data_IF_958594475257
#
_entry.id   IF_958594475257
#
_cell.length_a   1.000
_cell.length_b   1.000
_cell.length_c   1.000
_cell.angle_alpha   90.00
_cell.angle_beta   90.00
_cell.angle_gamma   90.00
#
_symmetry.space_group_name_H-M   'P 1'
#
loop_
_entity.id
_entity.type
_entity.pdbx_description
1 polymer ?
#
# COMPACT_ATOMS: atom_id res chain seq x y z
N UNK A 1 3.30 14.72 5.94
CA UNK A 1 2.84 15.65 5.42
C UNK A 1 1.58 15.56 4.92
N UNK A 2 0.11 16.50 5.12
CA UNK A 2 -1.07 16.06 4.50
C UNK A 2 -0.94 15.85 2.52
N UNK A 3 -1.58 14.44 2.39
CA UNK A 3 -1.21 14.32 0.97
C UNK A 3 -2.23 15.05 -0.08
N UNK A 4 -3.06 15.78 0.26
CA UNK A 4 -4.24 16.22 -0.15
C UNK A 4 -3.68 17.95 -0.93
N UNK A 5 -2.67 18.08 0.50
CA UNK A 5 -2.41 19.07 0.61
C UNK A 5 -0.91 19.64 -1.01
N UNK A 6 -0.83 18.25 -0.93
CA UNK A 6 0.20 18.44 -1.67
C UNK A 6 0.09 17.71 -3.27
N UNK A 7 -0.73 17.06 -2.89
CA UNK A 7 -1.70 16.70 -4.48
C UNK A 7 -1.68 18.10 -5.34
N UNK A 8 -2.59 19.13 -4.26
CA UNK A 8 -3.09 20.57 -4.90
C UNK A 8 -1.98 21.41 -5.06
N UNK A 9 -1.06 21.64 -4.46
CA UNK A 9 0.10 22.14 -4.77
C UNK A 9 0.99 21.34 -5.92
N UNK A 10 0.64 20.23 -6.10
CA UNK A 10 1.24 20.02 -7.30
C UNK A 10 0.85 19.91 -8.88
N UNK A 11 -0.81 19.59 -8.41
CA UNK A 11 -1.40 20.67 -9.66
C UNK A 11 -1.52 22.03 -10.07
N UNK A 12 -1.43 22.97 -9.22
CA UNK A 12 -1.16 24.21 -9.32
C UNK A 12 0.26 24.29 -10.29
N UNK A 13 1.29 23.93 -9.44
CA UNK A 13 2.45 24.06 -10.38
C UNK A 13 2.64 23.99 -11.70
N UNK A 14 1.55 22.51 -12.19
CA UNK A 14 1.58 21.88 -13.34
C UNK A 14 0.45 22.88 -14.36
N UNK A 15 -0.78 23.43 -13.59
CA UNK A 15 -1.32 24.58 -14.01
C UNK A 15 -0.52 26.16 -14.62
N UNK A 16 0.35 26.55 -13.54
CA UNK A 16 1.25 27.94 -13.79
C UNK A 16 2.22 27.44 -14.71
N UNK A 17 3.25 26.23 -15.11
CA UNK A 17 3.62 25.33 -16.38
C UNK A 17 3.12 25.46 -17.46
N UNK A 18 2.38 25.20 -17.37
CA UNK A 18 0.74 24.69 -19.05
C UNK A 18 1.21 25.77 -20.03
N UNK A 19 1.25 27.16 -20.00
CA UNK A 19 1.23 28.52 -20.86
C UNK A 19 2.31 27.89 -21.91
N UNK A 20 3.49 27.82 -20.75
CA UNK A 20 5.17 27.97 -21.16
C UNK A 20 5.80 26.74 -22.33
N UNK A 21 4.66 25.72 -22.79
CA UNK A 21 4.95 24.73 -23.62
C UNK A 21 6.52 24.51 -23.20
N UNK A 22 7.57 24.22 -24.72
CA UNK A 22 8.45 23.80 -24.72
C UNK A 22 10.01 24.58 -24.21
N UNK A 23 9.27 25.88 -23.50
CA UNK A 23 10.25 26.91 -23.58
C UNK A 23 11.17 26.17 -22.06
N UNK A 24 12.37 26.85 -22.01
CA UNK A 24 13.49 26.74 -20.57
C UNK A 24 13.31 27.73 -19.75
N UNK A 25 13.22 27.17 -18.66
CA UNK A 25 12.41 28.20 -17.32
C UNK A 25 13.91 29.16 -17.28
N UNK A 26 14.88 29.17 -18.13
CA UNK A 26 15.75 30.38 -17.94
C UNK A 26 14.93 31.77 -18.37
N UNK A 27 13.73 32.18 -18.78
CA UNK A 27 13.17 32.84 -19.34
C UNK A 27 11.90 32.98 -18.48
N UNK A 28 11.93 32.42 -17.03
CA UNK A 28 10.96 32.06 -16.75
C UNK A 28 10.88 31.74 -15.08
N UNK A 29 11.65 32.99 -14.35
CA UNK A 29 12.18 32.31 -12.73
C UNK A 29 11.46 32.17 -11.80
N UNK A 30 9.91 32.40 -12.14
CA UNK A 30 8.94 32.04 -10.83
C UNK A 30 8.56 30.72 -11.21
N UNK A 31 8.43 30.60 -12.65
CA UNK A 31 7.76 29.28 -12.75
C UNK A 31 9.14 28.10 -12.53
N UNK A 32 10.22 28.09 -12.45
CA UNK A 32 11.32 27.53 -12.49
C UNK A 32 11.87 27.87 -10.50
N UNK A 33 11.33 28.74 -9.40
CA UNK A 33 11.37 28.51 -8.83
C UNK A 33 10.20 27.66 -7.47
N UNK A 34 8.98 27.74 -8.50
CA UNK A 34 7.57 27.21 -8.45
C UNK A 34 7.81 25.43 -8.17
N UNK A 35 8.48 25.01 -8.84
CA UNK A 35 8.97 23.79 -9.69
C UNK A 35 9.86 22.98 -9.14
N UNK A 36 10.80 23.89 -8.52
CA UNK A 36 12.59 23.83 -7.32
C UNK A 36 11.72 23.51 -6.21
N UNK A 37 10.33 24.59 -5.51
CA UNK A 37 10.35 23.98 -4.19
C UNK A 37 9.66 23.18 -4.09
N UNK A 38 8.50 22.39 -5.67
CA UNK A 38 7.85 21.20 -5.49
C UNK A 38 8.89 19.99 -5.28
N UNK A 39 9.70 20.20 -6.02
CA UNK A 39 10.86 18.98 -6.01
C UNK A 39 11.50 18.84 -4.93
N UNK A 40 11.63 20.19 -3.89
CA UNK A 40 12.22 19.79 -2.70
C UNK A 40 11.29 19.03 -1.88
N UNK A 41 9.87 19.23 -2.01
CA UNK A 41 8.64 18.83 -0.77
C UNK A 41 8.66 17.51 -1.02
N UNK A 42 8.10 17.21 -2.80
CA UNK A 42 8.66 15.90 -3.09
C UNK A 42 9.31 14.77 -2.30
N UNK A 43 11.16 15.37 -2.54
CA UNK A 43 11.92 14.73 -1.88
C UNK A 43 11.84 14.94 -0.29
N UNK A 44 11.63 15.24 0.33
CA UNK A 44 11.10 15.55 2.02
C UNK A 44 10.24 14.15 2.33
N UNK A 45 9.22 14.52 1.15
CA UNK A 45 7.72 13.82 1.71
C UNK A 45 7.42 12.26 1.03
N UNK A 46 8.01 12.22 -0.25
CA UNK A 46 8.04 10.59 -0.87
C UNK A 46 9.62 10.31 -0.57
N UNK A 47 10.30 9.73 0.20
CA UNK A 47 11.57 9.21 0.76
C UNK A 47 11.81 8.00 -0.50
N UNK A 48 10.89 7.37 -0.83
CA UNK A 48 10.76 6.12 -1.47
C UNK A 48 11.49 6.41 -2.84
N UNK A 49 10.74 7.50 -3.70
CA UNK A 49 10.88 8.47 -4.79
C UNK A 49 12.52 9.41 -4.48
N UNK A 50 12.82 9.37 -3.52
CA UNK A 50 13.78 10.46 -3.45
C UNK A 50 15.08 11.02 -4.63
N UNK A 51 15.84 9.73 -5.23
CA UNK A 51 16.38 10.14 -6.07
C UNK A 51 15.94 10.54 -7.31
N UNK A 52 14.63 10.40 -8.18
CA UNK A 52 14.26 11.00 -9.17
C UNK A 52 14.22 12.68 -8.77
N UNK A 53 13.44 12.63 -7.84
CA UNK A 53 13.11 14.03 -7.38
C UNK A 53 14.26 15.13 -7.17
N UNK A 54 15.16 14.23 -6.48
CA UNK A 54 16.69 14.87 -6.09
C UNK A 54 17.28 15.48 -7.17
N UNK A 55 17.50 14.43 -8.55
CA UNK A 55 17.84 14.45 -9.59
C UNK A 55 17.56 15.55 -10.72
N UNK A 56 16.51 15.86 -10.12
CA UNK A 56 15.54 16.63 -11.37
C UNK A 56 15.80 18.22 -10.45
N UNK A 57 15.51 18.28 -9.24
CA UNK A 57 16.22 19.28 -8.41
C UNK A 57 17.31 19.90 -8.67
N UNK A 58 18.49 19.10 -8.74
CA UNK A 58 19.76 19.32 -8.76
C UNK A 58 20.30 19.63 -10.54
N UNK A 59 19.59 19.25 -11.46
CA UNK A 59 19.64 19.96 -12.84
C UNK A 59 19.14 21.18 -12.94
N UNK A 60 18.46 21.37 -12.25
CA UNK A 60 17.88 22.48 -12.47
C UNK A 60 18.44 24.04 -11.38
N UNK A 61 18.97 23.70 -10.91
CA UNK A 61 19.98 23.97 -9.62
C UNK A 61 21.07 24.85 -10.41
N UNK A 62 21.79 23.79 -11.14
CA UNK A 62 22.87 23.85 -11.57
C UNK A 62 22.49 24.70 -13.04
N UNK A 63 21.61 24.69 -13.62
CA UNK A 63 21.55 25.09 -14.99
C UNK A 63 19.92 25.02 -15.46
N UNK A 64 19.43 25.90 -15.36
CA UNK A 64 18.03 26.21 -15.41
C UNK A 64 17.43 26.22 -17.20
N UNK A 65 18.29 25.82 -17.30
CA UNK A 65 17.92 25.31 -19.21
C UNK A 65 18.49 23.73 -18.87
N UNK A 66 18.75 23.20 -18.26
CA UNK A 66 19.02 21.18 -18.26
C UNK A 66 17.59 20.90 -18.10
N UNK A 67 16.69 20.99 -17.81
CA UNK A 67 15.15 20.42 -18.09
C UNK A 67 14.43 21.64 -18.90
N UNK A 68 13.55 21.13 -19.44
CA UNK A 68 12.76 21.98 -19.95
C UNK A 68 11.36 22.11 -19.40
N UNK A 69 10.12 23.09 -19.60
CA UNK A 69 9.44 23.07 -19.01
C UNK A 69 8.08 21.84 -19.54
N UNK A 70 8.82 21.62 -20.82
CA UNK A 70 7.74 20.09 -20.47
C UNK A 70 8.15 18.68 -19.90
N UNK A 71 9.29 19.03 -20.01
CA UNK A 71 10.07 17.93 -19.16
C UNK A 71 9.63 17.64 -17.74
N UNK A 72 9.53 19.38 -17.22
CA UNK A 72 9.20 19.49 -15.60
C UNK A 72 7.38 19.42 -15.44
N UNK A 73 6.92 19.08 -16.63
CA UNK A 73 5.27 18.58 -16.45
C UNK A 73 5.51 17.47 -16.82
N UNK A 74 5.62 16.53 -17.06
CA UNK A 74 5.69 15.03 -17.63
C UNK A 74 6.41 14.70 -15.95
N UNK A 75 7.32 15.37 -14.99
CA UNK A 75 8.08 15.13 -14.00
C UNK A 75 6.81 15.22 -12.72
N UNK A 76 6.08 16.15 -13.11
CA UNK A 76 4.92 16.77 -12.28
C UNK A 76 3.89 15.69 -12.16
N UNK A 77 3.56 15.18 -13.74
CA UNK A 77 2.52 14.31 -13.79
C UNK A 77 2.62 12.71 -13.24
N UNK A 78 3.76 12.56 -13.36
CA UNK A 78 4.54 11.37 -12.36
C UNK A 78 4.23 11.55 -11.20
N UNK A 79 4.56 12.64 -10.29
CA UNK A 79 4.64 12.58 -9.02
C UNK A 79 2.84 12.31 -8.55
N UNK A 80 2.50 13.23 -9.55
CA UNK A 80 0.53 13.08 -8.89
C UNK A 80 0.20 11.54 -8.85
N UNK A 81 0.72 10.52 -10.54
CA UNK A 81 0.22 9.46 -10.21
C UNK A 81 0.94 8.47 -8.87
N UNK A 82 2.25 8.76 -8.54
CA UNK A 82 2.43 8.90 -7.01
C UNK A 82 1.48 8.58 -6.06
N UNK A 83 1.15 10.30 -5.97
CA UNK A 83 0.83 10.55 -4.71
C UNK A 83 -0.89 10.04 -4.87
N UNK A 84 -1.78 9.57 -6.13
CA UNK A 84 -2.66 8.87 -5.92
C UNK A 84 -2.64 7.71 -5.57
N UNK A 85 -1.37 7.20 -6.02
CA UNK A 85 -1.30 5.45 -5.55
C UNK A 85 -0.78 5.54 -4.07
N UNK A 86 0.11 6.08 -3.30
CA UNK A 86 0.06 6.70 -1.99
C UNK A 86 -1.75 6.86 -1.43
N UNK A 87 -2.24 7.49 -1.73
CA UNK A 87 -3.60 7.91 -0.94
C UNK A 87 -4.58 6.91 -0.93
N UNK A 88 -4.53 6.47 -2.30
CA UNK A 88 -5.53 4.96 -2.88
C UNK A 88 -5.13 4.04 -1.61
N UNK A 89 -3.69 3.29 -1.29
CA UNK A 89 -3.41 2.70 -0.59
C UNK A 89 -4.05 3.18 0.98
N UNK A 90 -3.81 4.39 1.22
CA UNK A 90 -3.73 5.17 2.87
C UNK A 90 -5.34 4.71 3.31
N UNK A 91 -6.23 5.25 1.83
CA UNK A 91 -7.68 5.83 2.15
C UNK A 91 -8.35 4.11 2.36
N UNK A 92 -7.86 3.56 1.55
CA UNK A 92 -8.73 1.74 1.95
C UNK A 92 -8.26 1.46 3.08
N UNK A 93 -7.19 1.57 3.31
CA UNK A 93 -6.65 1.14 4.76
C UNK A 93 -7.57 1.69 6.07
N UNK A 94 -8.16 3.08 5.73
CA UNK A 94 -8.56 3.60 6.98
C UNK A 94 -10.33 3.33 7.08
N UNK A 95 -11.23 3.29 5.54
CA UNK A 95 -12.02 2.47 5.78
C UNK A 95 -12.97 1.41 5.78
N UNK A 96 -11.63 0.53 6.20
CA UNK A 96 -11.98 -0.98 6.72
C UNK A 96 -12.37 -1.15 8.49
N UNK A 97 -13.36 0.02 8.86
CA UNK A 97 -13.93 -0.35 10.07
C UNK A 97 -14.80 -1.26 10.32
N UNK A 98 -14.08 -2.54 10.48
CA UNK A 98 -15.14 -3.67 10.48
C UNK A 98 -15.08 -4.70 11.41
N UNK A 99 -13.59 -4.94 11.78
CA UNK A 99 -13.55 -6.04 12.84
C UNK A 99 -12.52 -5.79 13.79
N UNK A 100 -12.97 -5.55 14.76
CA UNK A 100 -12.39 -5.49 16.29
C UNK A 100 -11.34 -6.02 16.33
N UNK A 101 -10.34 -4.67 16.92
CA UNK A 101 -9.12 -5.55 16.76
C UNK A 101 -7.83 -5.43 15.24
N UNK A 102 -8.30 -5.44 14.27
CA UNK A 102 -7.94 -6.00 13.13
C UNK A 102 -7.73 -4.28 12.56
N UNK A 103 -8.53 -3.45 13.62
CA UNK A 103 -7.99 -1.81 12.65
C UNK A 103 -6.67 -1.26 13.04
N UNK A 104 -6.17 -1.60 13.78
CA UNK A 104 -4.96 -1.11 14.71
C UNK A 104 -4.01 -1.88 13.82
N UNK A 105 -3.98 -3.27 13.68
CA UNK A 105 -2.92 -3.87 12.88
C UNK A 105 -3.09 -2.98 11.98
N UNK A 106 -4.32 -3.26 10.82
CA UNK A 106 -3.81 -2.46 9.77
C UNK A 106 -3.43 -0.96 9.55
N UNK A 107 -3.73 -0.52 10.52
CA UNK A 107 -2.87 1.19 10.94
C UNK A 107 -1.26 0.59 10.78
N UNK A 108 -1.23 -0.28 11.49
CA UNK A 108 0.63 -0.83 11.98
C UNK A 108 0.70 -1.45 10.70
N UNK A 109 0.36 -1.97 9.68
CA UNK A 109 0.67 -2.12 8.67
C UNK A 109 0.70 -1.24 7.38
N UNK A 110 -0.02 -0.19 7.28
CA UNK A 110 0.62 1.09 6.66
C UNK A 110 1.33 1.81 6.83
N UNK A 111 1.72 1.77 8.62
CA UNK A 111 2.83 2.84 9.21
C UNK A 111 3.95 2.13 8.64
N UNK A 112 4.14 0.92 8.56
CA UNK A 112 5.31 -0.58 8.42
C UNK A 112 5.80 0.19 7.02
N UNK A 113 4.91 0.10 6.08
CA UNK A 113 4.78 0.20 4.57
C UNK A 113 4.95 1.84 4.46
N UNK A 114 5.08 2.33 4.87
CA UNK A 114 5.15 3.84 4.48
C UNK A 114 6.63 4.38 5.31
N UNK A 115 7.31 3.63 6.14
CA UNK A 115 8.56 3.36 6.53
C UNK A 115 9.48 2.64 5.91
N UNK A 116 9.17 2.16 4.73
CA UNK A 116 9.92 0.51 4.16
C UNK A 116 9.95 -0.25 4.94
N UNK A 117 9.51 -0.74 6.01
CA UNK A 117 9.85 -2.29 6.36
C UNK A 117 8.55 -2.87 5.93
N UNK A 118 8.88 -3.61 4.89
CA UNK A 118 7.92 -4.30 4.35
C UNK A 118 7.40 -6.05 5.07
N UNK A 119 8.70 -6.18 5.95
CA UNK A 119 8.92 -6.89 6.68
C UNK A 119 7.66 -7.01 8.06
N UNK A 120 7.52 -5.86 8.39
CA UNK A 120 6.57 -5.80 9.56
C UNK A 120 5.02 -5.64 8.79
N UNK A 121 5.04 -4.97 7.38
CA UNK A 121 4.17 -4.62 7.02
C UNK A 121 3.24 -6.14 6.26
N UNK A 122 3.77 -6.81 6.30
CA UNK A 122 3.41 -8.68 6.10
C UNK A 122 3.18 -9.15 7.00
N UNK A 123 3.77 -9.35 8.25
CA UNK A 123 3.91 -9.67 9.64
C UNK A 123 2.01 -8.97 10.00
N UNK A 124 2.03 -7.98 10.28
CA UNK A 124 0.79 -6.98 10.30
C UNK A 124 -0.43 -7.47 9.72
N UNK A 125 -0.31 -7.34 7.93
CA UNK A 125 -1.19 -7.79 7.17
C UNK A 125 -1.86 -9.37 7.96
N UNK A 126 -0.85 -10.39 7.59
CA UNK A 126 -1.31 -11.76 8.62
C UNK A 126 -1.47 -11.31 9.98
N UNK A 127 -1.54 -10.64 10.59
CA UNK A 127 -2.49 -10.83 11.58
C UNK A 127 -3.61 -10.03 11.29
N UNK A 128 -3.82 -8.99 10.78
CA UNK A 128 -5.40 -8.89 10.20
C UNK A 128 -6.06 -10.02 9.71
N UNK A 129 -5.44 -10.54 8.95
CA UNK A 129 -6.27 -12.03 8.24
C UNK A 129 -6.58 -12.75 9.45
N UNK A 130 -5.72 -13.04 9.96
CA UNK A 130 -5.62 -14.35 11.28
C UNK A 130 -6.78 -13.80 12.32
N UNK A 131 -7.15 -12.63 12.82
CA UNK A 131 -8.53 -11.88 13.41
C UNK A 131 -9.40 -11.91 12.79
N UNK A 132 -9.46 -11.46 11.47
CA UNK A 132 -10.87 -11.53 10.60
C UNK A 132 -11.54 -12.35 10.73
N UNK A 133 -10.39 -13.56 10.11
CA UNK A 133 -10.65 -15.17 9.59
C UNK A 133 -11.61 -15.60 10.86
N UNK A 134 -10.48 -15.78 12.18
CA UNK A 134 -11.22 -16.22 13.71
C UNK A 134 -12.13 -15.43 13.90
N UNK A 135 -12.99 -14.28 13.52
CA UNK A 135 -14.36 -13.76 13.76
C UNK A 135 -15.38 -14.47 13.17
N UNK A 136 -15.07 -14.33 11.93
CA UNK A 136 -15.86 -14.82 10.95
C UNK A 136 -16.47 -16.43 11.19
N UNK A 137 -15.66 -17.26 11.41
CA UNK A 137 -15.65 -18.67 11.91
C UNK A 137 -16.04 -18.52 13.49
N UNK A 138 -16.31 -17.56 14.43
CA UNK A 138 -16.63 -17.35 15.62
C UNK A 138 -15.22 -18.29 16.22
N UNK A 139 -14.60 -18.10 16.24
CA UNK A 139 -13.14 -18.69 17.22
C UNK A 139 -12.70 -17.66 17.65
N UNK A 140 -12.59 -18.08 19.20
CA UNK A 140 -11.98 -16.83 19.89
C UNK A 140 -10.62 -16.54 19.79
N UNK A 141 -10.10 -15.26 19.65
CA UNK A 141 -8.73 -14.83 19.06
C UNK A 141 -7.63 -15.15 19.93
N UNK A 142 -8.12 -15.32 21.32
CA UNK A 142 -7.31 -15.64 22.48
C UNK A 142 -6.59 -17.66 22.00
N UNK A 143 -7.86 -18.02 21.59
CA UNK A 143 -7.21 -19.34 21.18
C UNK A 143 -6.14 -19.41 20.23
N UNK A 144 -5.21 -20.22 21.44
CA UNK A 144 -3.61 -20.78 20.56
C UNK A 144 -3.90 -21.66 19.97
N UNK A 145 -2.82 -22.16 18.43
CA UNK A 145 -2.66 -23.51 17.73
C UNK A 145 -3.47 -22.93 16.35
N UNK A 146 -4.56 -22.32 16.55
CA UNK A 146 -4.90 -22.13 14.77
C UNK A 146 -4.87 -20.58 14.61
N UNK A 147 -3.94 -21.39 13.39
CA UNK A 147 -3.23 -19.83 12.49
C UNK A 147 -3.69 -19.97 11.07
N UNK A 148 -3.51 -18.57 11.10
CA UNK A 148 -4.60 -18.05 9.53
C UNK A 148 -3.49 -19.27 8.37
N UNK A 149 -2.51 -19.43 8.21
CA UNK A 149 -2.10 -20.68 7.02
C UNK A 149 -3.11 -21.86 7.41
N UNK A 150 -3.44 -22.41 8.46
CA UNK A 150 -4.63 -23.50 8.49
C UNK A 150 -6.15 -23.05 8.32
N UNK A 151 -6.14 -22.32 8.63
CA UNK A 151 -7.63 -22.02 8.22
C UNK A 151 -7.87 -21.45 7.04
N UNK A 152 -6.82 -20.91 6.52
CA UNK A 152 -6.72 -20.20 5.08
C UNK A 152 -6.88 -21.56 4.02
N UNK A 153 -5.69 -22.77 4.45
CA UNK A 153 -5.57 -23.57 3.70
C UNK A 153 -6.77 -24.62 3.57
N UNK A 154 -7.49 -24.82 5.00
CA UNK A 154 -8.55 -25.14 5.11
C UNK A 154 -9.83 -24.96 4.01
N UNK A 155 -10.05 -23.51 4.01
CA UNK A 155 -10.91 -22.82 3.41
C UNK A 155 -11.04 -22.55 1.94
N UNK A 156 -9.53 -22.41 1.28
CA UNK A 156 -9.24 -22.52 0.10
C UNK A 156 -9.36 -24.14 -0.36
N UNK A 157 -8.67 -25.17 0.24
CA UNK A 157 -8.82 -26.82 -0.01
C UNK A 157 -10.44 -27.08 -1.25
N UNK A 158 -11.46 -26.45 0.48
CA UNK A 158 -12.53 -26.85 0.34
C UNK A 158 -13.55 -25.67 -0.34
N UNK A 159 -13.16 -24.79 -1.18
CA UNK A 159 -13.42 -23.81 -1.93
C UNK A 159 -14.56 -22.86 -1.12
N UNK A 160 -14.47 -22.87 -0.24
CA UNK A 160 -15.26 -21.94 0.68
C UNK A 160 -15.19 -20.60 0.12
N UNK A 161 -16.40 -19.74 -0.50
CA UNK A 161 -16.47 -18.65 -0.49
C UNK A 161 -16.72 -17.52 0.18
N UNK A 162 -15.45 -16.57 0.19
CA UNK A 162 -15.04 -16.31 -1.47
C UNK A 162 -14.13 -16.61 -1.91
N UNK A 163 -13.98 -17.89 -2.24
CA UNK A 163 -12.19 -18.93 -2.16
C UNK A 163 -11.10 -18.28 -3.01
N UNK A 164 -11.80 -17.26 -4.51
CA UNK A 164 -10.37 -16.95 -4.93
C UNK A 164 -9.94 -15.98 -4.06
N UNK A 165 -10.56 -14.77 -3.13
CA UNK A 165 -10.08 -13.80 -2.97
C UNK A 165 -9.17 -14.66 -1.54
N UNK A 166 -9.68 -15.69 -0.73
CA UNK A 166 -8.91 -16.13 -0.02
C UNK A 166 -7.58 -16.92 -0.63
N UNK A 167 -7.48 -17.38 -1.90
CA UNK A 167 -6.43 -17.65 -2.58
C UNK A 167 -5.33 -16.50 -2.86
N UNK A 168 -5.94 -15.48 -3.29
CA UNK A 168 -5.05 -14.67 -3.01
C UNK A 168 -4.24 -14.00 -2.24
N UNK A 169 -5.39 -13.54 -1.18
CA UNK A 169 -4.50 -13.42 0.08
C UNK A 169 -3.66 -14.23 0.57
N UNK A 170 -3.85 -15.67 0.97
CA UNK A 170 -3.15 -16.89 1.17
C UNK A 170 -1.69 -16.63 0.00
N UNK A 171 -1.98 -16.12 -0.80
CA UNK A 171 -0.83 -16.55 -2.20
C UNK A 171 0.67 -15.03 -1.72
N UNK A 172 -0.54 -13.99 -2.07
CA UNK A 172 0.39 -12.67 -1.56
C UNK A 172 0.82 -12.28 -0.51
N UNK A 173 0.06 -12.75 1.12
CA UNK A 173 0.39 -12.46 2.39
C UNK A 173 0.71 -13.57 2.61
N UNK A 174 0.23 -15.12 3.21
CA UNK A 174 0.89 -16.10 4.26
C UNK A 174 2.18 -16.39 3.66
N UNK A 175 2.31 -16.39 2.29
CA UNK A 175 3.19 -17.15 1.32
C UNK A 175 4.08 -16.07 1.77
N UNK A 176 4.51 -15.16 1.13
CA UNK A 176 5.37 -14.30 1.84
C UNK A 176 6.24 -14.62 3.04
N UNK A 177 4.95 -13.88 4.06
CA UNK A 177 5.03 -13.67 5.48
C UNK A 177 5.30 -15.14 6.08
N UNK A 178 5.64 -16.25 5.70
CA UNK A 178 6.11 -17.53 5.32
C UNK A 178 7.85 -17.26 5.39
N UNK A 179 8.09 -17.04 4.18
CA UNK A 179 9.33 -17.34 3.59
C UNK A 179 10.21 -15.73 4.61
N UNK A 180 9.43 -14.64 5.09
CA UNK A 180 10.06 -14.06 6.07
C UNK A 180 10.76 -14.71 7.14
N UNK A 181 9.38 -15.16 7.93
CA UNK A 181 9.93 -16.23 9.23
C UNK A 181 11.28 -17.03 8.92
N UNK A 182 10.73 -17.94 7.68
CA UNK A 182 11.53 -19.45 7.95
C UNK A 182 12.72 -19.13 7.02
N UNK A 183 13.27 -17.98 6.22
CA UNK A 183 13.80 -17.95 5.15
C UNK A 183 14.93 -17.18 5.08
N UNK A 184 14.88 -15.55 5.98
CA UNK A 184 15.12 -14.70 6.13
C UNK A 184 14.92 -13.68 4.71
N UNK A 185 13.83 -14.00 4.02
CA UNK A 185 13.56 -13.12 2.89
C UNK A 185 13.10 -11.91 3.24
N UNK A 186 13.41 -10.85 2.23
CA UNK A 186 13.03 -9.53 2.33
C UNK A 186 12.16 -9.51 1.11
N UNK A 187 11.07 -8.57 1.38
CA UNK A 187 9.87 -8.76 0.59
C UNK A 187 10.12 -6.75 0.04
N UNK A 188 9.63 -7.23 -1.72
CA UNK A 188 9.74 -5.84 -2.43
C UNK A 188 8.48 -4.97 -1.99
N UNK A 189 8.95 -3.78 -2.39
CA UNK A 189 7.54 -2.48 -2.43
C UNK A 189 6.73 -3.26 -3.12
N UNK A 190 6.59 -3.89 -4.62
CA UNK A 190 5.80 -4.49 -5.27
C UNK A 190 4.68 -5.32 -4.74
N UNK A 191 5.58 -6.35 -3.78
CA UNK A 191 5.09 -7.24 -3.41
C UNK A 191 4.19 -7.08 -1.98
N UNK A 192 4.85 -6.12 -1.39
CA UNK A 192 3.65 -5.25 -0.26
C UNK A 192 2.71 -4.66 -0.86
N UNK A 193 2.64 -3.98 -1.44
CA UNK A 193 1.42 -3.62 -2.26
C UNK A 193 0.30 -4.24 -3.07
N UNK A 194 1.00 -5.55 -3.35
CA UNK A 194 0.13 -6.71 -3.74
C UNK A 194 -0.38 -7.29 -2.57
N UNK A 195 0.05 -7.35 -1.97
CA UNK A 195 0.03 -8.04 -0.13
C UNK A 195 -0.80 -6.89 0.19
N UNK A 196 -1.10 -5.68 0.12
CA UNK A 196 -2.34 -4.86 1.09
C UNK A 196 -3.64 -4.95 -0.04
N UNK A 197 -3.26 -5.13 -1.13
CA UNK A 197 -4.53 -4.97 -2.26
C UNK A 197 -5.30 -6.49 -2.00
N UNK A 198 -4.63 -7.68 -1.87
CA UNK A 198 -5.11 -8.88 -1.45
C UNK A 198 -6.03 -8.97 -0.45
N UNK A 199 -5.61 -8.46 0.76
CA UNK A 199 -5.92 -8.05 2.15
C UNK A 199 -7.25 -7.33 2.05
N UNK A 200 -7.26 -6.07 1.52
CA UNK A 200 -8.05 -5.30 1.11
C UNK A 200 -9.53 -5.93 0.42
N UNK A 201 -8.76 -6.52 -1.02
CA UNK A 201 -10.38 -7.17 -1.58
C UNK A 201 -10.65 -8.48 -0.81
N UNK A 202 -10.13 -8.81 0.03
CA UNK A 202 -10.41 -10.27 1.01
C UNK A 202 -11.66 -9.62 1.64
N UNK A 203 -10.91 -8.66 2.59
CA UNK A 203 -11.78 -8.14 3.11
C UNK A 203 -12.92 -6.80 3.16
N UNK A 204 -12.84 -6.95 2.05
CA UNK A 204 -14.16 -6.00 1.15
C UNK A 204 -15.38 -6.94 1.11
N UNK A 205 -14.93 -8.39 0.50
CA UNK A 205 -15.71 -9.02 0.26
C UNK A 205 -16.25 -9.88 1.27
N UNK A 206 -15.47 -9.88 2.47
CA UNK A 206 -15.97 -10.56 4.01
C UNK A 206 -16.74 -9.94 4.55
N UNK A 207 -16.71 -8.39 4.59
CA UNK A 207 -17.78 -7.32 5.21
C UNK A 207 -19.17 -7.96 4.89
N UNK A 208 -19.32 -8.49 3.61
CA UNK A 208 -20.80 -8.44 2.97
C UNK A 208 -21.09 -10.23 2.72
N UNK A 209 -20.30 -11.38 3.12
CA UNK A 209 -20.44 -12.71 2.98
C UNK A 209 -19.62 -12.81 3.89
N UNK A 210 -21.28 -13.85 4.79
CA UNK A 210 -20.64 -14.49 5.66
C UNK A 210 -19.60 -16.07 5.42
N UNK A 211 -19.06 -16.49 6.04
CA UNK A 211 -18.22 -17.85 5.83
C UNK A 211 -19.00 -18.76 5.64
N UNK A 212 -19.74 -19.32 5.04
CA UNK A 212 -20.36 -20.94 4.98
C UNK A 212 -19.55 -22.09 5.29
N UNK A 213 -19.24 -22.48 6.42
CA UNK A 213 -18.38 -23.85 6.30
C UNK A 213 -19.47 -24.62 7.44
N UNK A 214 -19.57 -25.82 6.81
CA UNK A 214 -20.10 -26.86 7.56
C UNK A 214 -19.32 -27.52 9.02
N UNK A 215 -19.98 -28.13 9.81
CA UNK A 215 -19.33 -28.87 10.83
C UNK A 215 -18.50 -29.59 10.26
N UNK A 216 -18.34 -30.51 9.35
CA UNK A 216 -16.73 -31.06 9.20
C UNK A 216 -15.62 -30.23 8.80
N UNK A 217 -15.74 -29.09 7.71
CA UNK A 217 -15.39 -27.60 7.84
C UNK A 217 -14.74 -26.97 9.17
N UNK A 218 -15.23 -26.70 9.82
CA UNK A 218 -15.19 -26.67 11.21
C UNK A 218 -14.01 -27.56 12.18
N UNK A 219 -14.59 -28.85 12.06
CA UNK A 219 -13.91 -29.79 12.84
C UNK A 219 -12.25 -30.06 12.28
N UNK A 220 -12.48 -29.97 10.82
CA UNK A 220 -10.67 -30.00 10.21
C UNK A 220 -10.36 -28.47 10.99
N UNK A 221 -10.35 -27.36 10.91
CA UNK A 221 -9.85 -26.20 11.06
C UNK A 221 -9.41 -26.50 13.05
N UNK A 222 -10.37 -27.05 13.63
CA UNK A 222 -10.24 -27.16 14.86
C UNK A 222 -9.12 -28.51 15.19
N UNK A 223 -9.16 -29.41 14.42
CA UNK A 223 -8.44 -30.90 14.31
C UNK A 223 -6.66 -30.47 14.43
N UNK A 224 -6.02 -29.09 13.57
CA UNK A 224 -5.14 -28.53 13.85
C UNK A 224 -4.84 -28.36 15.21
N UNK A 225 -5.28 -28.20 16.31
CA UNK A 225 -4.93 -28.35 17.36
C UNK A 225 -4.03 -29.23 18.08
#
# INVERSE_FOLDING_TARGET
MDLDKFEKMAKLVLQELTPYGTSSFKYYPQAEASFKNLMQLANKSLPEHRELFSVAYSAIDRDSSSIDINEARLIILHLLKIIEIEKSTNVKLKEMKIFEGAEEKLEQAANSFRSEDYCSTFHNLNTVLELVLKDKLGIPTTLRGINTSNIMDILTKYKVEPYLYLEEARKHVLVIDNKIKHQGYSPTKVESINGIKATEELLSKLKNVELRVTEEIKDKIFAGL
#
